data_IF_288973009198
#
_entry.id   IF_288973009198
#
_cell.length_a   1.000
_cell.length_b   1.000
_cell.length_c   1.000
_cell.angle_alpha   90.00
_cell.angle_beta   90.00
_cell.angle_gamma   90.00
#
_symmetry.space_group_name_H-M   'P 1'
#
loop_
_entity.id
_entity.type
_entity.pdbx_description
1 polymer ?
#
# COMPACT_ATOMS: atom_id res chain seq x y z
N UNK A 1 -26.16 15.87 -8.97
CA UNK A 1 -26.78 14.79 -8.68
C UNK A 1 -25.74 13.73 -8.52
N UNK A 2 -24.27 13.51 -8.98
CA UNK A 2 -23.41 12.95 -8.46
C UNK A 2 -22.47 13.22 -7.29
N UNK A 3 -22.08 14.62 -7.39
CA UNK A 3 -21.50 15.10 -6.24
C UNK A 3 -22.09 15.29 -4.69
N UNK A 4 -23.22 15.12 -4.53
CA UNK A 4 -23.86 14.59 -3.54
C UNK A 4 -23.68 13.88 -2.12
N UNK A 5 -23.01 13.12 -2.61
CA UNK A 5 -22.31 11.57 -2.47
C UNK A 5 -21.31 12.04 -1.44
N UNK A 6 -19.78 12.59 -2.30
CA UNK A 6 -19.16 12.91 -1.80
C UNK A 6 -19.25 14.42 -1.06
N UNK A 7 -20.08 15.19 -0.97
CA UNK A 7 -20.18 16.04 -0.06
C UNK A 7 -20.56 15.82 1.24
N UNK A 8 -21.69 14.83 1.39
CA UNK A 8 -22.22 14.43 2.55
C UNK A 8 -21.15 13.69 3.69
N UNK A 9 -20.12 12.91 2.73
CA UNK A 9 -18.88 11.85 3.22
C UNK A 9 -18.00 13.06 3.87
N UNK A 10 -17.48 14.15 3.41
CA UNK A 10 -16.69 15.21 3.27
C UNK A 10 -16.83 15.43 4.18
N UNK A 11 -18.21 16.73 4.59
CA UNK A 11 -18.80 17.65 5.98
C UNK A 11 -18.44 16.57 6.81
N UNK A 12 -19.05 15.44 6.73
CA UNK A 12 -19.11 14.49 7.98
C UNK A 12 -17.42 14.27 8.43
N UNK A 13 -16.51 13.54 7.09
CA UNK A 13 -15.37 13.88 7.48
C UNK A 13 -14.50 15.08 8.64
N UNK A 14 -15.09 16.33 7.67
CA UNK A 14 -14.45 17.48 8.70
C UNK A 14 -14.93 17.65 9.56
N UNK A 15 -16.42 17.61 10.22
CA UNK A 15 -17.14 17.79 10.97
C UNK A 15 -16.51 17.11 12.30
N UNK A 16 -15.99 15.54 12.13
CA UNK A 16 -15.02 14.92 12.98
C UNK A 16 -13.48 15.18 13.03
N UNK A 17 -13.36 16.26 12.59
CA UNK A 17 -11.87 16.76 13.09
C UNK A 17 -11.02 16.42 11.70
N UNK A 18 -11.37 15.44 10.43
CA UNK A 18 -10.34 15.05 9.80
C UNK A 18 -8.98 16.42 8.90
N UNK A 19 -7.47 15.98 9.29
CA UNK A 19 -6.68 16.71 9.19
C UNK A 19 -6.90 16.94 7.25
N UNK A 20 -6.99 16.03 6.83
CA UNK A 20 -7.17 16.15 5.21
C UNK A 20 -7.80 14.47 4.76
N UNK A 21 -8.32 15.13 3.66
CA UNK A 21 -9.47 13.51 2.90
C UNK A 21 -8.89 12.65 2.00
N UNK A 22 -8.79 11.44 1.92
CA UNK A 22 -8.35 10.75 1.36
C UNK A 22 -9.50 10.05 0.56
N UNK A 23 -9.39 10.26 -0.90
CA UNK A 23 -10.41 9.66 -2.07
C UNK A 23 -9.47 8.86 -2.78
N UNK A 24 -10.02 7.38 -2.36
CA UNK A 24 -8.70 5.86 -3.27
C UNK A 24 -9.38 5.55 -3.67
N UNK A 25 -8.74 4.96 -4.45
CA UNK A 25 -9.13 3.61 -5.21
C UNK A 25 -10.39 3.62 -6.74
N UNK A 26 -9.88 5.50 -7.56
CA UNK A 26 -10.50 5.65 -8.18
C UNK A 26 -9.81 4.48 -9.43
N UNK A 27 -11.34 4.08 -10.35
CA UNK A 27 -11.19 3.39 -11.57
C UNK A 27 -11.21 4.22 -12.70
N UNK A 28 -11.89 5.66 -12.77
CA UNK A 28 -12.18 6.58 -13.48
C UNK A 28 -11.36 7.98 -13.30
N UNK A 29 -10.88 8.62 -14.24
CA UNK A 29 -10.35 9.99 -14.17
C UNK A 29 -11.13 10.98 -13.81
N UNK A 30 -12.64 11.00 -14.54
CA UNK A 30 -13.61 12.07 -14.39
C UNK A 30 -14.02 11.86 -13.05
N UNK A 31 -14.32 10.79 -12.38
CA UNK A 31 -14.74 10.80 -10.95
C UNK A 31 -13.78 10.89 -9.89
N UNK A 32 -12.77 10.65 -9.97
CA UNK A 32 -11.27 11.18 -9.16
C UNK A 32 -11.45 12.88 -9.19
N UNK A 33 -12.14 13.34 -10.35
CA UNK A 33 -11.76 14.94 -10.51
C UNK A 33 -13.04 15.60 -9.74
N UNK A 34 -14.24 14.97 -9.95
CA UNK A 34 -15.52 15.25 -9.42
C UNK A 34 -14.94 15.16 -7.79
N UNK A 35 -14.72 13.98 -7.25
CA UNK A 35 -14.28 14.31 -5.27
C UNK A 35 -13.26 14.77 -5.53
N UNK A 36 -12.21 15.49 -5.66
CA UNK A 36 -11.46 16.32 -5.65
C UNK A 36 -11.86 17.64 -5.92
N UNK A 37 -13.05 18.39 -6.46
CA UNK A 37 -13.59 19.23 -6.38
C UNK A 37 -14.46 19.50 -5.60
N UNK A 38 -14.94 18.54 -4.95
CA UNK A 38 -16.07 18.56 -3.76
C UNK A 38 -15.24 18.45 -2.72
N UNK A 39 -14.47 17.93 -2.62
CA UNK A 39 -12.94 18.15 -1.49
C UNK A 39 -12.52 19.32 -1.12
N UNK A 40 -12.45 20.30 -2.26
CA UNK A 40 -11.86 21.66 -2.43
C UNK A 40 -13.04 22.36 -1.77
N UNK A 41 -14.14 22.16 -2.27
CA UNK A 41 -15.44 22.66 -1.96
C UNK A 41 -16.17 22.80 -0.44
N UNK A 42 -16.32 21.64 -0.13
CA UNK A 42 -16.83 21.37 1.29
C UNK A 42 -15.79 21.12 2.12
N UNK A 43 -14.94 20.19 1.98
CA UNK A 43 -14.08 20.03 3.02
C UNK A 43 -12.66 21.42 3.19
N UNK A 44 -12.84 22.23 2.66
CA UNK A 44 -11.45 23.07 2.53
C UNK A 44 -10.22 22.69 3.48
N UNK A 45 -9.55 21.28 3.38
CA UNK A 45 -8.13 20.51 3.81
C UNK A 45 -7.65 19.93 2.75
N UNK A 46 -6.44 19.56 2.65
CA UNK A 46 -5.95 18.90 1.59
C UNK A 46 -6.47 16.99 1.17
N UNK A 47 -5.85 17.46 -0.21
CA UNK A 47 -6.91 16.06 -0.62
C UNK A 47 -5.60 15.03 -1.29
N UNK A 48 -5.94 13.94 -1.03
CA UNK A 48 -5.06 12.74 -0.98
C UNK A 48 -6.08 11.99 -2.33
N UNK A 49 -5.48 11.80 -3.40
CA UNK A 49 -6.51 11.26 -4.73
C UNK A 49 -5.11 9.99 -4.71
N UNK A 50 -6.17 8.56 -5.12
CA UNK A 50 -5.19 7.85 -5.45
C UNK A 50 -5.84 6.67 -6.54
N UNK A 51 -5.18 6.33 -7.74
CA UNK A 51 -5.96 5.30 -8.73
C UNK A 51 -5.78 4.30 -8.22
N UNK A 52 -6.58 3.10 -8.53
CA UNK A 52 -6.99 1.84 -8.73
C UNK A 52 -5.82 1.40 -9.73
N UNK A 53 -4.73 0.29 -9.47
CA UNK A 53 -4.08 -0.20 -9.96
C UNK A 53 -4.52 -1.16 -10.99
N UNK A 54 -4.59 -1.08 -11.78
CA UNK A 54 -5.78 -2.16 -12.59
C UNK A 54 -5.13 -3.04 -13.73
N UNK A 55 -5.36 -3.92 -13.73
CA UNK A 55 -5.05 -5.31 -14.30
C UNK A 55 -4.28 -5.00 -15.65
N UNK A 56 -5.46 -3.88 -16.74
CA UNK A 56 -4.99 -3.51 -17.97
C UNK A 56 -3.20 -2.58 -17.63
N UNK A 57 -3.41 -1.75 -16.91
CA UNK A 57 -2.39 -0.99 -16.81
C UNK A 57 -2.99 0.62 -17.25
N UNK A 58 -4.35 0.47 -17.55
CA UNK A 58 -5.04 2.28 -17.71
C UNK A 58 -6.00 2.03 -16.85
N UNK A 59 -6.71 3.64 -16.80
CA UNK A 59 -8.37 3.54 -16.01
C UNK A 59 -9.25 3.02 -17.13
N UNK A 60 -10.25 3.21 -16.58
CA UNK A 60 -11.29 2.40 -17.20
C UNK A 60 -12.02 3.70 -18.20
N UNK A 61 -11.77 4.52 -17.75
CA UNK A 61 -11.92 5.69 -19.03
C UNK A 61 -10.51 6.43 -19.80
N UNK A 62 -9.64 5.19 -19.88
CA UNK A 62 -8.45 5.03 -21.49
C UNK A 62 -7.25 5.73 -21.02
N UNK A 63 -6.86 6.57 -19.78
CA UNK A 63 -5.51 6.95 -19.40
C UNK A 63 -4.86 6.15 -18.54
N UNK A 64 -3.68 6.41 -19.33
CA UNK A 64 -2.35 5.67 -18.72
C UNK A 64 -2.24 6.28 -16.74
N UNK A 65 -1.81 5.34 -16.01
CA UNK A 65 -1.55 6.06 -14.51
C UNK A 65 -0.82 7.33 -14.39
N UNK A 66 -0.07 6.97 -15.46
CA UNK A 66 0.85 8.84 -15.28
C UNK A 66 -0.14 9.81 -15.65
N UNK A 67 -1.13 9.65 -16.66
CA UNK A 67 -1.58 10.85 -16.89
C UNK A 67 -3.12 11.07 -15.99
N UNK A 68 -3.31 10.52 -15.86
CA UNK A 68 -4.32 10.35 -14.72
C UNK A 68 -3.75 10.45 -13.22
N UNK A 69 -2.55 10.55 -13.00
CA UNK A 69 -1.56 11.12 -11.70
C UNK A 69 -1.33 12.54 -12.06
N UNK A 70 -1.17 13.08 -13.50
CA UNK A 70 -0.70 14.28 -13.69
C UNK A 70 -1.62 14.88 -13.51
N UNK A 71 -2.79 14.61 -14.47
CA UNK A 71 -4.31 15.58 -14.54
C UNK A 71 -4.88 16.35 -13.19
N UNK A 72 -4.64 14.84 -12.15
CA UNK A 72 -4.91 14.93 -11.05
C UNK A 72 -3.64 16.26 -9.91
N UNK A 73 -2.94 15.98 -10.21
CA UNK A 73 -2.06 17.25 -9.75
C UNK A 73 -2.25 18.38 -10.59
N UNK A 74 -2.25 18.68 -11.65
CA UNK A 74 -2.65 19.50 -12.66
C UNK A 74 -4.00 20.44 -11.53
N UNK A 75 -4.51 19.35 -11.61
CA UNK A 75 -6.11 19.85 -11.06
C UNK A 75 -5.99 20.56 -9.31
N UNK A 76 -5.04 20.25 -8.75
CA UNK A 76 -4.26 20.45 -7.96
C UNK A 76 -4.58 19.59 -6.49
N UNK A 77 -4.46 18.29 -6.66
CA UNK A 77 -4.47 17.60 -5.22
C UNK A 77 -3.19 17.48 -4.96
N UNK A 78 -3.54 17.61 -3.37
CA UNK A 78 -2.30 17.39 -2.96
C UNK A 78 -1.09 16.69 -2.57
N UNK A 79 -1.95 15.47 -3.31
CA UNK A 79 -0.97 14.26 -3.06
C UNK A 79 -1.51 13.28 -4.54
N UNK A 80 -0.78 12.96 -5.14
CA UNK A 80 -1.53 11.82 -6.43
C UNK A 80 -0.82 10.38 -6.07
N UNK A 81 -1.54 9.16 -6.87
CA UNK A 81 -0.57 8.25 -6.70
C UNK A 81 -1.56 6.84 -7.14
N UNK A 82 -0.91 5.54 -6.67
CA UNK A 82 -1.29 4.52 -6.62
C UNK A 82 -1.97 3.98 -5.41
N UNK A 83 -3.49 3.32 -5.74
CA UNK A 83 -3.08 1.99 -4.27
C UNK A 83 -4.01 0.95 -5.18
N UNK A 84 -3.93 -0.32 -3.69
CA UNK A 84 -4.25 -1.86 -4.02
C UNK A 84 -3.80 -2.01 -5.55
N UNK A 85 -5.01 -3.74 -5.85
CA UNK A 85 -4.56 -3.86 -7.05
C UNK A 85 -2.79 -4.65 -7.17
N UNK A 86 -1.84 -4.05 -7.29
CA UNK A 86 -0.75 -4.06 -7.69
C UNK A 86 0.12 -5.03 -6.72
N UNK A 87 1.03 -5.71 -6.92
CA UNK A 87 2.00 -6.08 -5.44
C UNK A 87 3.07 -5.01 -5.51
N UNK A 88 4.29 -4.84 -4.77
CA UNK A 88 5.46 -3.72 -5.02
C UNK A 88 6.03 -3.92 -5.84
N UNK A 89 6.10 -5.13 -6.53
CA UNK A 89 7.26 -5.33 -7.62
C UNK A 89 6.46 -4.71 -9.31
N UNK A 90 5.15 -5.10 -8.96
CA UNK A 90 4.54 -4.88 -10.65
C UNK A 90 3.54 -3.23 -10.52
N UNK A 91 3.59 -2.62 -8.98
CA UNK A 91 3.15 -0.84 -8.91
C UNK A 91 4.67 -0.49 -9.35
N UNK A 92 6.06 -0.64 -8.58
CA UNK A 92 7.11 0.30 -8.79
C UNK A 92 7.44 0.88 -10.04
N UNK A 93 7.50 0.14 -11.69
CA UNK A 93 7.55 0.71 -12.37
C UNK A 93 6.79 2.11 -12.85
N UNK A 94 5.18 2.13 -12.37
CA UNK A 94 4.49 2.92 -13.06
C UNK A 94 4.54 3.90 -11.70
N UNK A 95 5.30 4.07 -10.95
CA UNK A 95 5.55 5.15 -9.72
C UNK A 95 6.70 5.45 -10.43
N UNK A 96 7.86 4.76 -10.19
CA UNK A 96 9.61 5.60 -11.25
C UNK A 96 8.72 6.59 -12.34
N UNK A 97 7.41 6.58 -13.22
CA UNK A 97 7.12 7.44 -14.33
C UNK A 97 6.27 8.67 -13.72
N UNK A 98 5.82 7.86 -12.75
CA UNK A 98 4.54 9.20 -12.39
C UNK A 98 5.66 9.75 -11.57
N UNK A 99 6.68 9.49 -10.84
CA UNK A 99 7.55 11.00 -10.10
C UNK A 99 8.15 11.30 -11.21
N UNK A 100 8.71 10.95 -12.43
CA UNK A 100 9.12 11.93 -13.48
C UNK A 100 8.41 13.20 -13.73
N UNK A 101 6.98 12.73 -14.13
CA UNK A 101 5.96 13.58 -14.82
C UNK A 101 5.00 14.69 -13.22
N UNK A 102 5.32 14.15 -12.37
CA UNK A 102 4.40 14.60 -11.15
C UNK A 102 5.56 15.41 -10.27
N UNK A 103 5.27 16.48 -9.94
CA UNK A 103 6.12 17.56 -9.17
C UNK A 103 6.30 17.83 -7.64
N UNK A 104 4.50 17.05 -7.29
CA UNK A 104 4.22 17.55 -5.59
C UNK A 104 4.63 15.72 -4.90
N UNK A 105 3.90 16.07 -3.81
CA UNK A 105 4.03 14.10 -3.43
C UNK A 105 3.38 13.29 -3.57
N UNK A 106 3.74 12.36 -3.94
CA UNK A 106 3.11 11.09 -4.39
C UNK A 106 2.91 10.16 -3.55
N UNK A 107 2.02 9.39 -3.46
CA UNK A 107 1.26 7.87 -2.82
C UNK A 107 2.05 6.47 -3.49
N UNK A 108 2.05 5.51 -2.97
CA UNK A 108 2.19 4.50 -3.42
C UNK A 108 1.61 3.15 -2.44
N UNK A 109 1.07 2.80 -2.64
CA UNK A 109 -0.06 2.02 -1.67
C UNK A 109 0.07 0.89 -2.24
N UNK A 110 0.77 -0.38 -2.58
CA UNK A 110 0.40 -1.61 -3.10
C UNK A 110 -0.09 -2.75 -2.45
N UNK A 111 -0.52 -4.20 -3.18
CA UNK A 111 -1.40 -5.36 -1.94
C UNK A 111 -0.08 -5.75 -1.69
N UNK A 112 0.37 -5.97 -0.49
CA UNK A 112 1.69 -6.91 -0.40
C UNK A 112 1.32 -8.21 -0.39
N UNK A 113 1.06 -8.69 -1.89
CA UNK A 113 0.76 -9.83 -2.78
C UNK A 113 1.95 -10.08 -3.65
N UNK A 114 2.47 -11.44 -3.86
CA UNK A 114 3.52 -11.48 -5.06
C UNK A 114 3.10 -11.65 -6.28
N UNK A 115 2.82 -10.35 -7.06
CA UNK A 115 2.29 -10.26 -8.31
C UNK A 115 3.23 -10.27 -9.32
N UNK A 116 3.11 -11.17 -10.24
CA UNK A 116 4.49 -10.69 -11.25
C UNK A 116 3.56 -10.11 -12.82
N UNK A 117 4.66 -9.93 -14.03
CA UNK A 117 4.61 -8.76 -14.94
C UNK A 117 3.16 -9.88 -15.71
N UNK A 118 3.00 -11.36 -15.83
CA UNK A 118 2.42 -11.95 -16.47
C UNK A 118 0.62 -12.01 -15.21
N UNK A 119 0.83 -11.86 -13.96
CA UNK A 119 -0.27 -11.51 -13.06
C UNK A 119 -0.14 -10.37 -12.50
N UNK A 120 -0.19 -9.19 -13.14
CA UNK A 120 0.08 -8.17 -12.24
C UNK A 120 -0.36 -8.19 -11.00
N UNK A 121 -1.52 -8.23 -10.44
CA UNK A 121 -2.88 -8.02 -9.76
C UNK A 121 -3.05 -8.85 -8.51
N UNK A 122 -3.37 -8.83 -7.91
CA UNK A 122 -4.41 -10.07 -7.06
C UNK A 122 -5.53 -10.61 -7.41
N UNK A 123 -6.05 -9.77 -8.37
CA UNK A 123 -6.99 -10.13 -9.23
C UNK A 123 -6.85 -11.43 -10.24
N UNK A 124 -5.85 -11.39 -10.64
CA UNK A 124 -5.30 -12.17 -12.08
C UNK A 124 -4.01 -13.48 -11.63
N UNK A 125 -3.77 -13.56 -10.62
CA UNK A 125 -2.98 -14.51 -9.55
C UNK A 125 -3.89 -15.80 -9.51
N UNK A 126 -2.83 -16.84 -9.75
CA UNK A 126 -3.83 -18.57 -10.46
C UNK A 126 -3.24 -19.53 -9.20
N UNK A 127 -3.43 -19.96 -8.51
CA UNK A 127 -3.07 -21.01 -7.36
C UNK A 127 -2.59 -21.90 -8.11
N UNK A 128 -1.29 -22.66 -8.32
CA UNK A 128 -0.54 -23.08 -9.39
C UNK A 128 -1.30 -24.75 -8.85
N UNK A 129 -1.64 -24.77 -7.87
CA UNK A 129 -2.33 -26.87 -7.57
C UNK A 129 -3.71 -26.77 -7.61
N UNK A 130 -4.24 -25.50 -8.36
CA UNK A 130 -5.46 -26.20 -8.53
C UNK A 130 -5.89 -25.27 -10.25
N UNK A 131 -5.08 -24.40 -10.83
CA UNK A 131 -5.50 -23.18 -11.91
C UNK A 131 -6.41 -22.65 -11.74
N UNK A 132 -6.86 -21.89 -10.77
CA UNK A 132 -8.12 -21.27 -10.27
C UNK A 132 -7.54 -19.84 -9.72
N UNK A 133 -8.37 -19.24 -10.00
CA UNK A 133 -8.14 -17.71 -9.30
C UNK A 133 -7.94 -17.48 -8.52
N UNK A 134 -6.83 -16.67 -7.41
CA UNK A 134 -6.43 -16.58 -5.73
C UNK A 134 -7.74 -15.84 -5.65
N UNK A 135 -7.89 -14.66 -6.25
CA UNK A 135 -9.19 -13.97 -5.23
C UNK A 135 -10.43 -14.63 -5.25
N UNK A 136 -10.90 -13.83 -3.78
CA UNK A 136 -10.50 -13.25 -2.46
C UNK A 136 -9.80 -14.47 -1.80
N UNK A 137 -10.45 -16.00 -1.64
CA UNK A 137 -9.85 -16.64 -0.83
C UNK A 137 -8.53 -17.58 -0.75
N UNK A 138 -7.96 -17.54 -1.37
CA UNK A 138 -6.58 -18.54 -2.01
C UNK A 138 -5.67 -17.44 -1.92
N UNK A 139 -5.21 -15.54 -1.86
CA UNK A 139 -4.61 -14.86 -1.82
C UNK A 139 -3.82 -14.99 -0.75
N UNK A 140 -3.65 -15.91 0.54
CA UNK A 140 -2.73 -15.77 1.20
C UNK A 140 -1.53 -16.24 0.88
N UNK A 141 -1.66 -17.67 -0.49
CA UNK A 141 -0.47 -18.31 -0.81
C UNK A 141 0.33 -17.32 -1.78
N UNK A 142 -0.28 -16.10 -2.17
CA UNK A 142 1.02 -15.32 -2.66
C UNK A 142 1.42 -13.96 -1.79
N UNK A 143 1.49 -14.32 -0.31
CA UNK A 143 1.47 -13.44 0.59
C UNK A 143 2.98 -12.51 0.61
N UNK A 144 3.56 -11.25 0.44
CA UNK A 144 5.20 -11.22 0.27
C UNK A 144 5.81 -11.19 1.53
N UNK A 145 7.14 -11.46 1.41
CA UNK A 145 7.98 -11.55 2.63
C UNK A 145 8.24 -10.11 3.24
N UNK A 146 8.54 -10.08 4.44
CA UNK A 146 9.05 -8.80 5.31
C UNK A 146 9.80 -8.37 4.48
N UNK A 147 11.08 -8.89 3.93
CA UNK A 147 11.91 -8.54 3.00
C UNK A 147 11.51 -7.75 1.83
N UNK A 148 10.47 -7.78 1.18
CA UNK A 148 9.66 -7.67 0.22
C UNK A 148 9.17 -6.18 0.43
N UNK A 149 8.39 -5.81 1.46
CA UNK A 149 7.90 -4.46 1.88
C UNK A 149 9.24 -3.53 2.26
N UNK A 150 10.19 -4.48 2.90
CA UNK A 150 11.50 -3.63 3.20
C UNK A 150 11.88 -2.54 2.19
N UNK A 151 12.20 -3.89 0.94
CA UNK A 151 12.87 -3.42 0.00
C UNK A 151 11.81 -2.56 -1.42
N UNK A 152 10.89 -2.77 -1.26
CA UNK A 152 9.77 -1.59 -1.63
C UNK A 152 9.84 -0.25 -0.66
N UNK A 153 10.18 -0.20 0.17
CA UNK A 153 10.37 1.09 1.03
C UNK A 153 11.21 1.79 0.80
N UNK A 154 12.49 1.08 0.71
CA UNK A 154 13.19 1.75 -0.10
C UNK A 154 13.86 2.18 -1.07
N UNK A 155 13.20 1.46 -2.10
CA UNK A 155 13.07 2.01 -3.82
C UNK A 155 11.90 3.06 -3.63
N UNK A 156 10.82 2.91 -2.51
CA UNK A 156 10.28 4.30 -2.48
C UNK A 156 10.80 5.34 -2.08
N UNK A 157 11.63 5.21 -0.67
CA UNK A 157 12.92 6.38 -0.59
C UNK A 157 13.47 7.15 -1.59
N UNK A 158 14.72 5.87 -2.00
CA UNK A 158 15.30 6.42 -2.84
C UNK A 158 14.83 7.06 -4.47
N UNK A 159 13.06 7.23 -4.89
CA UNK A 159 12.39 7.55 -5.97
C UNK A 159 11.86 9.21 -5.26
N UNK A 160 11.87 9.30 -4.31
CA UNK A 160 10.91 10.30 -3.42
C UNK A 160 9.71 9.99 -3.34
N UNK A 161 9.07 8.86 -3.13
CA UNK A 161 7.48 8.75 -3.06
C UNK A 161 7.49 9.63 -1.29
N UNK A 162 6.80 10.42 -1.01
CA UNK A 162 6.36 10.93 0.30
C UNK A 162 4.75 10.22 0.88
N UNK A 163 4.38 9.61 0.62
CA UNK A 163 3.27 8.82 1.02
C UNK A 163 3.25 7.51 0.87
N UNK A 164 3.99 6.38 1.40
CA UNK A 164 4.67 5.20 1.36
C UNK A 164 3.31 4.22 2.32
N UNK A 165 2.72 2.83 1.91
CA UNK A 165 1.56 2.64 2.81
C UNK A 165 1.20 0.90 1.82
N UNK A 166 0.62 0.73 2.17
CA UNK A 166 -0.18 -0.64 1.74
C UNK A 166 -1.76 -1.06 1.81
N UNK A 167 -2.21 -1.56 1.17
CA UNK A 167 -3.39 -2.03 0.98
C UNK A 167 -3.94 -2.94 1.27
N UNK A 168 -5.10 -3.94 0.37
CA UNK A 168 -5.33 -4.93 0.90
C UNK A 168 -4.38 -5.74 1.17
N UNK A 169 -5.16 -7.17 1.99
CA UNK A 169 -3.59 -8.15 2.74
C UNK A 169 -2.30 -7.36 3.74
N UNK A 170 -2.30 -6.24 3.76
CA UNK A 170 -1.46 -5.61 4.70
C UNK A 170 -2.29 -6.36 6.23
N UNK A 171 -1.20 -5.96 7.02
CA UNK A 171 -1.50 -6.45 8.45
C UNK A 171 -0.46 -5.59 9.00
N UNK A 172 -0.61 -5.76 10.70
CA UNK A 172 0.22 -5.15 12.11
C UNK A 172 2.12 -5.39 11.65
N UNK A 173 2.40 -6.48 11.02
CA UNK A 173 4.04 -6.56 10.85
C UNK A 173 4.22 -6.22 9.80
N UNK A 174 3.62 -6.35 8.69
CA UNK A 174 3.92 -5.59 7.28
C UNK A 174 4.10 -4.05 6.94
N UNK A 175 3.13 -3.03 7.81
CA UNK A 175 3.49 -1.63 7.73
C UNK A 175 3.86 -1.33 9.12
N UNK A 176 4.51 -2.31 9.95
CA UNK A 176 5.74 -1.88 11.33
C UNK A 176 6.96 -1.91 10.45
N UNK A 177 7.41 -3.29 9.47
CA UNK A 177 8.45 -3.25 9.09
C UNK A 177 8.91 -2.21 8.06
N UNK A 178 7.49 -1.64 7.28
CA UNK A 178 7.29 -0.39 6.73
C UNK A 178 8.12 0.86 6.80
N UNK A 179 7.64 1.32 8.02
CA UNK A 179 7.49 2.09 8.98
C UNK A 179 9.24 2.64 9.62
N UNK A 180 9.33 0.91 10.13
CA UNK A 180 11.24 1.03 10.26
C UNK A 180 11.95 1.34 9.78
N UNK A 181 11.70 0.84 8.17
CA UNK A 181 12.51 0.77 6.87
C UNK A 181 12.26 2.72 6.46
N UNK A 182 11.25 3.21 6.79
CA UNK A 182 11.57 4.49 6.87
C UNK A 182 12.08 5.37 7.86
N UNK A 183 12.27 5.00 8.68
CA UNK A 183 13.47 5.47 9.69
C UNK A 183 12.34 6.05 10.86
N UNK A 184 11.50 5.23 10.88
CA UNK A 184 9.61 5.65 12.11
C UNK A 184 10.69 4.41 13.12
N UNK A 185 9.54 4.99 14.50
CA UNK A 185 9.74 4.01 15.19
C UNK A 185 8.53 4.14 16.02
N UNK A 186 7.36 3.34 15.54
CA UNK A 186 6.41 3.45 15.97
C UNK A 186 6.16 2.82 17.23
N UNK A 187 5.08 2.78 17.97
CA UNK A 187 4.85 2.40 19.31
C UNK A 187 4.72 0.32 18.82
N UNK A 188 4.31 0.04 17.76
CA UNK A 188 4.74 -1.66 17.67
C UNK A 188 5.75 -1.78 17.26
N UNK A 189 6.92 -1.32 17.34
CA UNK A 189 8.54 -1.72 16.88
C UNK A 189 8.72 -2.75 18.08
N UNK A 190 7.95 -2.20 19.38
CA UNK A 190 8.25 -3.25 20.57
C UNK A 190 7.72 -4.65 20.49
N UNK A 191 7.37 -5.15 19.04
CA UNK A 191 7.16 -6.34 18.96
C UNK A 191 7.79 -6.83 17.47
N UNK A 192 8.69 -6.02 17.11
CA UNK A 192 9.95 -6.47 16.10
C UNK A 192 10.61 -7.68 16.88
N UNK A 193 10.92 -8.69 15.58
CA UNK A 193 11.89 -10.18 16.03
C UNK A 193 13.61 -9.37 16.67
N UNK A 194 13.58 -9.82 17.44
CA UNK A 194 15.01 -9.97 17.87
C UNK A 194 15.72 -10.86 17.04
N UNK A 195 16.35 -11.22 16.37
CA UNK A 195 16.72 -12.35 15.76
C UNK A 195 18.59 -12.65 16.40
N UNK A 196 18.07 -11.69 17.12
CA UNK A 196 19.90 -12.78 17.73
C UNK A 196 18.83 -13.41 19.01
N UNK A 197 17.82 -13.22 19.78
CA UNK A 197 17.28 -14.35 20.78
C UNK A 197 16.89 -15.45 19.94
N UNK A 198 17.12 -15.48 18.57
CA UNK A 198 16.53 -16.78 17.32
C UNK A 198 17.13 -18.21 17.58
N UNK A 199 16.67 -19.11 18.03
CA UNK A 199 17.86 -20.14 18.74
C UNK A 199 18.28 -21.01 17.68
N UNK A 200 17.71 -20.52 16.23
CA UNK A 200 18.53 -21.38 15.32
C UNK A 200 19.75 -20.46 14.34
N UNK A 201 19.48 -19.00 14.82
CA UNK A 201 20.02 -18.04 14.36
C UNK A 201 21.40 -17.39 15.68
N UNK A 202 21.39 -17.64 16.63
CA UNK A 202 22.05 -17.97 17.40
C UNK A 202 23.41 -18.72 17.26
N UNK A 203 24.61 -18.33 17.46
CA UNK A 203 25.60 -19.11 17.24
C UNK A 203 25.20 -20.51 18.77
N UNK A 204 24.45 -19.97 20.06
CA UNK A 204 24.37 -20.51 21.07
C UNK A 204 23.40 -21.78 21.08
N UNK A 205 23.21 -22.36 19.92
CA UNK A 205 22.52 -23.60 19.95
C UNK A 205 22.35 -24.74 21.02
N UNK A 206 23.28 -24.27 21.89
CA UNK A 206 23.48 -25.63 22.84
C UNK A 206 22.60 -25.69 23.81
N UNK A 207 22.44 -23.81 24.34
CA UNK A 207 21.67 -24.14 26.09
C UNK A 207 20.22 -23.65 25.58
N UNK A 208 19.41 -23.47 24.79
CA UNK A 208 18.04 -23.12 24.45
C UNK A 208 17.43 -24.05 24.43
N UNK A 209 17.93 -25.35 23.54
CA UNK A 209 16.70 -26.58 23.71
C UNK A 209 17.27 -27.41 24.98
N UNK A 210 17.88 -27.71 25.64
CA UNK A 210 18.51 -28.18 26.11
C UNK A 210 17.79 -28.01 28.29
N UNK A 211 17.84 -27.14 28.03
CA UNK A 211 17.50 -26.30 30.20
C UNK A 211 16.30 -25.92 30.26
N UNK A 212 15.81 -25.37 29.10
CA UNK A 212 13.85 -24.82 29.28
C UNK A 212 13.12 -25.67 29.52
N UNK A 213 13.18 -26.55 28.40
CA UNK A 213 12.29 -28.17 28.48
C UNK A 213 12.51 -28.74 29.16
N UNK A 214 13.79 -29.11 29.71
CA UNK A 214 13.96 -29.92 30.91
C UNK A 214 13.46 -30.03 31.93
N UNK A 215 13.28 -28.43 32.50
CA UNK A 215 13.14 -27.74 33.77
C UNK A 215 11.19 -27.58 33.94
N UNK A 216 10.55 -27.60 32.78
CA UNK A 216 9.28 -27.46 32.92
C UNK A 216 8.31 -28.82 32.39
N UNK A 217 9.10 -29.91 32.11
CA UNK A 217 8.75 -31.06 31.75
C UNK A 217 8.86 -31.84 33.37
N UNK A 218 9.45 -31.48 34.68
CA UNK A 218 10.17 -32.16 35.48
C UNK A 218 9.03 -31.73 37.33
N UNK A 219 7.95 -31.09 36.60
CA UNK A 219 7.10 -30.44 37.77
C UNK A 219 5.42 -31.04 37.35
#
# INVERSE_FOLDING_TARGET
MCTTFFQEQIEWAVAGGADYIVAETFNDVGEALLALECIKEYGKVPAVITMGSLVTGLTADGFTHVEASLRLEEAGADVVGLNCSRGPTTMMPFMKEIRQQCKGPIAALPVPYRTTPTQPTMQSLIVPETDKYAFPVDLPAFTCSRTTVRDFARECLKIGVQYIGLCCGNSPHYIRELAEECGRSPPASRYSPNMSEHYIFDGNVKEYHAKTLLNEIRT
#
